data_IF_792526656669
#
_entry.id   IF_792526656669
#
_cell.length_a   1.000
_cell.length_b   1.000
_cell.length_c   1.000
_cell.angle_alpha   90.00
_cell.angle_beta   90.00
_cell.angle_gamma   90.00
#
_symmetry.space_group_name_H-M   'P 1'
#
loop_
_entity.id
_entity.type
_entity.pdbx_description
1 polymer ?
#
# COMPACT_ATOMS: atom_id res chain seq x y z
N UNK A 1 -11.77 -20.98 3.49
CA UNK A 1 -12.41 -19.38 3.97
C UNK A 1 -11.32 -18.32 3.40
N UNK A 2 -12.12 -17.38 2.62
CA UNK A 2 -10.95 -16.32 2.06
C UNK A 2 -10.44 -15.51 3.13
N UNK A 3 -9.32 -15.06 2.93
CA UNK A 3 -8.60 -13.88 3.73
C UNK A 3 -8.12 -12.47 3.12
N UNK A 4 -8.21 -11.47 3.84
CA UNK A 4 -8.09 -10.53 3.77
C UNK A 4 -6.46 -9.69 3.84
N UNK A 5 -5.66 -9.40 3.52
CA UNK A 5 -4.17 -9.15 3.82
C UNK A 5 -4.04 -7.35 3.40
N UNK A 6 -3.03 -6.42 4.11
CA UNK A 6 -2.46 -5.71 3.82
C UNK A 6 -1.04 -5.99 3.21
N UNK A 7 -0.61 -5.46 1.85
CA UNK A 7 0.39 -5.99 1.28
C UNK A 7 1.52 -4.56 1.23
N UNK A 8 2.92 -4.39 2.07
CA UNK A 8 3.44 -3.11 2.10
C UNK A 8 5.33 -4.06 1.25
N UNK A 9 5.47 -3.19 0.39
CA UNK A 9 6.36 -3.64 -0.75
C UNK A 9 7.32 -2.34 -0.77
N UNK A 10 8.86 -2.79 -0.67
CA UNK A 10 10.02 -1.80 -0.54
C UNK A 10 9.78 -0.70 -1.59
N UNK A 11 9.89 0.11 -1.45
CA UNK A 11 10.40 2.01 -2.00
C UNK A 11 11.37 1.57 -3.15
N UNK A 12 11.53 1.76 -4.30
CA UNK A 12 12.11 1.67 -5.34
C UNK A 12 12.19 2.64 -6.54
N UNK A 13 13.48 3.36 -6.47
CA UNK A 13 14.67 2.54 -6.32
C UNK A 13 15.48 2.85 -5.11
N UNK A 14 14.51 3.64 -4.30
CA UNK A 14 15.26 4.53 -2.84
C UNK A 14 14.34 3.97 -2.19
N UNK A 15 14.03 3.24 -0.97
CA UNK A 15 13.31 2.80 0.24
C UNK A 15 13.16 3.75 1.02
N UNK A 16 12.17 5.05 0.49
CA UNK A 16 11.26 5.93 1.77
C UNK A 16 10.47 5.62 1.73
N UNK A 17 9.44 6.12 2.80
CA UNK A 17 8.11 5.66 3.23
C UNK A 17 6.93 6.14 2.37
N UNK A 18 7.35 7.14 1.71
CA UNK A 18 6.49 8.00 0.57
C UNK A 18 6.89 6.71 -0.77
N UNK A 19 7.60 6.61 -0.80
CA UNK A 19 7.87 5.70 -2.07
C UNK A 19 7.18 4.10 -1.60
N UNK A 20 6.94 3.55 -0.39
CA UNK A 20 6.67 2.14 -0.51
C UNK A 20 5.24 1.47 -1.27
N UNK A 21 5.01 0.92 -1.96
CA UNK A 21 4.07 0.66 -2.26
C UNK A 21 2.81 -0.24 -1.30
N UNK A 22 1.46 0.34 -1.37
CA UNK A 22 1.02 -0.65 -0.44
C UNK A 22 -0.32 -0.94 -1.47
N UNK A 23 -0.93 -2.45 -1.04
CA UNK A 23 -1.61 -3.18 -1.65
C UNK A 23 -2.92 -3.81 -0.83
N UNK A 24 -4.13 -4.01 -1.40
CA UNK A 24 -4.98 -5.10 -0.51
C UNK A 24 -4.61 -6.53 -1.06
N UNK A 25 -4.92 -7.53 -0.53
CA UNK A 25 -4.81 -8.95 -1.47
C UNK A 25 -5.78 -9.82 -0.69
N UNK A 26 -6.27 -10.14 -1.81
CA UNK A 26 -7.37 -11.59 -1.24
C UNK A 26 -6.91 -12.65 -1.64
N UNK A 27 -6.80 -13.60 -0.47
CA UNK A 27 -6.97 -15.14 -0.72
C UNK A 27 -7.96 -15.96 -0.81
N UNK A 28 -9.05 -15.60 -2.22
CA UNK A 28 -10.25 -16.29 -2.26
C UNK A 28 -9.92 -18.12 -2.19
N UNK A 29 -10.93 -18.91 -2.29
CA UNK A 29 -10.28 -20.92 -2.06
C UNK A 29 -9.57 -21.15 -3.99
N UNK A 30 -9.68 -20.02 -4.85
CA UNK A 30 -8.54 -20.86 -5.76
C UNK A 30 -8.17 -19.85 -6.54
N UNK A 31 -8.44 -18.13 -6.34
CA UNK A 31 -8.08 -17.31 -6.69
C UNK A 31 -7.26 -16.20 -6.02
N UNK A 32 -6.20 -15.63 -6.02
CA UNK A 32 -5.45 -14.77 -5.18
C UNK A 32 -6.07 -13.30 -6.37
N UNK A 33 -6.05 -12.22 -5.64
CA UNK A 33 -6.43 -10.79 -6.10
C UNK A 33 -5.79 -9.73 -5.39
N UNK A 34 -5.03 -8.79 -6.10
CA UNK A 34 -3.98 -7.60 -5.45
C UNK A 34 -5.01 -6.87 -6.05
N UNK A 35 -5.53 -5.41 -5.12
CA UNK A 35 -6.34 -4.23 -5.57
C UNK A 35 -5.18 -3.40 -4.76
N UNK A 36 -5.10 -1.99 -6.02
CA UNK A 36 -4.20 -1.05 -5.14
C UNK A 36 -4.52 -0.03 -6.62
N UNK A 37 -4.00 1.42 -5.70
CA UNK A 37 -3.65 2.19 -7.13
C UNK A 37 -2.12 2.64 -7.72
N UNK A 38 -2.08 2.40 -8.63
CA UNK A 38 -0.66 2.73 -9.44
C UNK A 38 -1.09 4.26 -9.86
N UNK A 39 0.46 4.96 -10.43
CA UNK A 39 0.61 5.92 -10.99
C UNK A 39 2.11 6.79 -10.41
N UNK A 40 1.20 7.95 -10.60
CA UNK A 40 2.04 8.80 -9.25
C UNK A 40 1.11 10.18 -9.77
N UNK A 41 0.81 11.42 -8.62
CA UNK A 41 0.22 12.52 -8.55
C UNK A 41 0.15 13.26 -9.74
N UNK A 42 -1.35 13.91 -10.74
CA UNK A 42 -2.46 13.82 -10.65
C UNK A 42 -2.82 12.40 -11.56
N UNK A 43 -2.39 11.29 -11.40
CA UNK A 43 -2.57 10.70 -12.83
C UNK A 43 -2.92 9.12 -12.02
N UNK A 44 -3.03 9.12 -10.96
CA UNK A 44 -3.69 7.54 -10.00
C UNK A 44 -4.78 6.73 -10.65
N UNK A 45 -4.89 5.62 -10.75
CA UNK A 45 -5.46 4.23 -11.32
C UNK A 45 -5.71 3.82 -10.23
N UNK A 46 -6.69 3.23 -10.31
CA UNK A 46 -7.44 1.55 -9.44
C UNK A 46 -6.80 0.80 -10.40
N UNK A 47 -6.74 -0.57 -9.83
CA UNK A 47 -6.05 -1.31 -10.60
C UNK A 47 -6.31 -2.55 -9.64
N UNK A 48 -7.18 -3.72 -10.64
CA UNK A 48 -6.95 -4.69 -9.93
C UNK A 48 -6.08 -6.59 -10.77
N UNK A 49 -5.72 -6.80 -9.85
CA UNK A 49 -4.44 -7.87 -10.54
C UNK A 49 -4.84 -9.05 -10.48
N UNK A 50 -4.82 -10.43 -10.83
CA UNK A 50 -4.97 -11.46 -11.05
C UNK A 50 -3.73 -12.62 -10.40
N UNK A 51 -2.56 -11.59 -10.18
CA UNK A 51 -1.17 -11.94 -9.65
C UNK A 51 -0.32 -10.67 -8.94
N UNK A 52 0.51 -11.12 -8.64
CA UNK A 52 1.43 -10.35 -7.98
C UNK A 52 1.82 -9.49 -9.36
N UNK A 53 1.65 -8.16 -8.84
CA UNK A 53 2.24 -7.24 -10.09
C UNK A 53 3.44 -6.29 -9.96
N UNK A 54 3.56 -6.63 -8.63
CA UNK A 54 5.46 -6.23 -8.34
C UNK A 54 6.47 -7.54 -7.81
N UNK A 55 7.28 -7.44 -9.06
CA UNK A 55 8.10 -8.22 -9.54
C UNK A 55 8.65 -8.75 -8.15
N UNK A 56 9.00 -8.40 -7.09
CA UNK A 56 9.65 -8.33 -5.89
C UNK A 56 8.13 -8.87 -4.90
N UNK A 57 8.73 -9.56 -3.73
CA UNK A 57 8.10 -10.43 -2.37
C UNK A 57 7.80 -8.91 -1.86
N UNK A 58 6.44 -8.81 -1.00
CA UNK A 58 6.16 -8.01 -0.01
C UNK A 58 7.49 -8.08 1.29
N UNK A 59 7.69 -7.13 1.67
CA UNK A 59 8.40 -6.67 2.76
C UNK A 59 7.42 -7.15 4.26
N UNK A 60 5.86 -6.79 3.67
CA UNK A 60 5.11 -7.20 5.52
C UNK A 60 3.83 -7.71 4.34
N UNK A 61 3.06 -8.46 5.32
CA UNK A 61 2.02 -8.86 5.21
C UNK A 61 1.19 -8.84 6.02
N UNK A 62 0.35 -8.08 6.31
CA UNK A 62 -0.62 -7.80 7.27
C UNK A 62 -2.21 -8.58 7.22
N UNK A 63 -2.19 -9.52 8.18
CA UNK A 63 -3.34 -10.14 8.24
C UNK A 63 -4.30 -8.55 8.86
N UNK A 64 -6.06 -8.80 8.11
CA UNK A 64 -6.94 -7.90 8.11
C UNK A 64 -7.73 -8.66 8.92
N UNK A 65 -8.50 -9.59 8.25
CA UNK A 65 -9.67 -10.57 8.63
C UNK A 65 -9.84 -11.82 7.94
N UNK A 66 -10.46 -12.41 8.43
CA UNK A 66 -11.29 -13.57 7.51
C UNK A 66 -12.45 -13.08 6.61
N UNK A 67 -12.18 -12.85 5.06
CA UNK A 67 -13.73 -12.16 4.52
C UNK A 67 -15.07 -13.10 4.99
N UNK A 68 -16.01 -12.61 5.74
CA UNK A 68 -17.12 -12.98 5.74
C UNK A 68 -18.09 -14.31 4.40
N UNK A 69 -18.14 -15.15 4.59
CA UNK A 69 -19.09 -15.65 3.90
C UNK A 69 -20.37 -15.06 2.95
N UNK A 70 -20.59 -13.93 3.82
CA UNK A 70 -21.81 -12.89 3.43
C UNK A 70 -21.80 -12.38 2.16
N UNK A 71 -19.92 -11.58 2.14
CA UNK A 71 -19.19 -10.80 1.28
C UNK A 71 -18.65 -11.55 0.01
N UNK A 72 -19.56 -11.20 -1.11
CA UNK A 72 -19.13 -11.97 -2.80
C UNK A 72 -17.64 -11.06 -2.88
N UNK A 73 -16.87 -11.93 -3.69
CA UNK A 73 -16.00 -11.43 -4.72
C UNK A 73 -16.33 -10.00 -5.60
N UNK A 74 -17.48 -10.19 -5.81
CA UNK A 74 -18.30 -8.99 -6.40
C UNK A 74 -18.76 -7.96 -6.00
N UNK A 75 -18.75 -7.89 -4.67
CA UNK A 75 -19.52 -6.89 -3.60
C UNK A 75 -18.16 -6.51 -3.56
N UNK A 76 -17.02 -7.12 -2.84
CA UNK A 76 -15.55 -6.86 -1.95
C UNK A 76 -15.07 -6.14 -3.31
N UNK A 77 -15.17 -6.28 -4.35
CA UNK A 77 -14.24 -5.41 -5.58
C UNK A 77 -15.17 -4.07 -6.33
N UNK A 78 -16.67 -4.30 -6.07
CA UNK A 78 -17.34 -2.81 -6.31
C UNK A 78 -16.89 -2.29 -5.52
N UNK A 79 -16.38 -2.36 -3.89
CA UNK A 79 -16.42 -1.71 -2.96
C UNK A 79 -14.99 -0.56 -2.77
N UNK A 80 -13.71 -1.81 -3.46
CA UNK A 80 -12.53 -1.19 -3.42
C UNK A 80 -12.43 -0.28 -5.08
N UNK A 81 -13.13 -0.92 -6.29
CA UNK A 81 -13.20 -0.04 -7.16
C UNK A 81 -14.22 1.15 -7.12
N UNK A 82 -15.39 1.11 -5.99
CA UNK A 82 -15.96 3.10 -5.74
C UNK A 82 -14.90 3.74 -4.35
N UNK A 83 -13.85 3.34 -4.17
CA UNK A 83 -13.36 4.21 -3.39
C UNK A 83 -12.25 4.91 -4.18
N UNK A 84 -12.61 6.47 -3.85
CA UNK A 84 -12.16 7.76 -4.34
C UNK A 84 -10.86 7.35 -4.87
N UNK A 85 -10.53 7.92 -6.28
CA UNK A 85 -8.65 8.07 -5.95
C UNK A 85 -8.60 9.60 -6.69
N UNK A 86 -7.82 10.36 -5.74
CA UNK A 86 -7.72 11.56 -5.80
C UNK A 86 -6.46 11.87 -6.34
N UNK A 87 -7.08 12.54 -7.44
CA UNK A 87 -5.99 13.35 -8.28
C UNK A 87 -6.65 15.22 -8.34
N UNK A 88 -6.81 15.70 -6.92
CA UNK A 88 -7.11 17.06 -7.39
C UNK A 88 -5.61 17.47 -6.94
N UNK A 89 -5.44 18.92 -7.43
CA UNK A 89 -4.52 19.75 -7.20
C UNK A 89 -4.02 20.36 -5.69
N UNK A 90 -4.94 19.67 -4.56
CA UNK A 90 -5.14 19.68 -3.16
C UNK A 90 -4.68 17.98 -2.80
N UNK A 91 -3.92 17.21 -3.72
CA UNK A 91 -4.13 15.84 -2.91
C UNK A 91 -2.71 15.29 -3.54
N UNK A 92 -1.97 16.37 -3.37
CA UNK A 92 -0.43 16.61 -3.84
C UNK A 92 0.45 14.90 -2.60
N UNK A 93 0.05 14.66 -1.38
CA UNK A 93 0.24 13.75 -0.52
C UNK A 93 -0.33 12.42 -0.26
N UNK A 94 -1.32 12.59 -1.16
CA UNK A 94 -2.00 11.35 -1.31
C UNK A 94 -1.50 10.20 -2.20
N UNK A 95 -1.79 8.95 -1.99
CA UNK A 95 -1.06 7.84 -2.55
C UNK A 95 -1.92 6.54 -2.62
N UNK A 96 -0.76 5.26 -2.87
CA UNK A 96 -1.70 4.34 -2.56
C UNK A 96 -1.86 3.67 -1.00
N UNK A 97 -1.25 4.68 0.09
CA UNK A 97 -1.37 3.56 0.99
C UNK A 97 -2.19 4.73 1.77
N UNK A 98 -2.74 5.69 1.08
CA UNK A 98 -4.04 6.71 1.98
C UNK A 98 -5.22 5.47 1.31
N UNK A 99 -4.87 5.39 0.02
CA UNK A 99 -6.30 4.52 -0.91
C UNK A 99 -6.37 3.15 0.06
N UNK A 100 -5.63 2.40 0.80
CA UNK A 100 -5.82 1.22 1.47
C UNK A 100 -6.24 1.86 2.51
N UNK A 101 -6.07 2.79 3.28
CA UNK A 101 -6.89 3.20 4.18
C UNK A 101 -8.52 3.40 3.94
N UNK A 102 -8.27 4.34 3.16
CA UNK A 102 -9.89 4.82 2.35
C UNK A 102 -10.71 3.25 2.18
N UNK A 103 -10.12 2.58 1.10
CA UNK A 103 -10.53 0.78 1.02
C UNK A 103 -11.04 -0.08 1.85
N UNK A 104 -10.33 0.36 3.17
CA UNK A 104 -10.44 -0.68 4.19
C UNK A 104 -11.93 0.11 5.19
N UNK A 105 -12.06 1.58 4.75
CA UNK A 105 -13.24 2.32 5.41
C UNK A 105 -14.26 1.67 4.47
N UNK A 106 -14.52 1.70 2.88
CA UNK A 106 -15.54 1.40 2.45
C UNK A 106 -15.80 -0.12 2.78
N UNK A 107 -14.80 -1.30 3.19
CA UNK A 107 -15.37 -2.40 3.54
C UNK A 107 -15.82 -2.43 4.48
N UNK A 108 -15.65 -1.81 5.75
CA UNK A 108 -16.14 -1.37 7.09
C UNK A 108 -18.12 -1.20 6.69
N UNK A 109 -18.28 -0.86 5.69
CA UNK A 109 -19.63 -0.24 5.50
C UNK A 109 -20.09 -1.54 4.59
N UNK A 110 -19.49 -2.56 4.26
CA UNK A 110 -20.18 -4.00 3.59
C UNK A 110 -20.02 -4.68 4.69
N UNK A 111 -19.70 -4.49 5.76
CA UNK A 111 -19.53 -5.91 6.87
C UNK A 111 -18.52 -6.56 6.75
N UNK A 112 -17.45 -6.37 5.81
CA UNK A 112 -16.30 -7.11 4.93
C UNK A 112 -15.26 -7.11 6.40
N UNK A 113 -15.13 -5.88 6.89
CA UNK A 113 -14.02 -5.55 7.91
C UNK A 113 -15.16 -5.02 9.38
N UNK A 114 -14.37 -5.20 10.30
CA UNK A 114 -14.83 -4.24 11.75
C UNK A 114 -13.63 -2.68 11.86
N UNK A 115 -14.62 -2.16 12.14
CA UNK A 115 -14.26 -0.78 12.42
C UNK A 115 -12.35 -0.96 13.57
N UNK A 116 -12.16 -1.86 14.25
CA UNK A 116 -11.29 -2.56 15.08
C UNK A 116 -10.15 -2.98 14.88
N UNK A 117 -10.65 -3.89 13.12
CA UNK A 117 -9.40 -4.66 12.67
C UNK A 117 -9.12 -3.63 11.61
N UNK A 118 -10.04 -2.61 10.64
CA UNK A 118 -9.10 -1.84 10.24
C UNK A 118 -8.24 -0.56 10.96
N UNK A 119 -8.56 -0.31 12.38
CA UNK A 119 -7.77 0.46 13.20
C UNK A 119 -6.20 -0.16 13.05
N UNK A 120 -6.62 -1.44 13.77
CA UNK A 120 -5.07 -2.31 13.84
C UNK A 120 -4.10 -2.75 12.93
N UNK A 121 -5.11 -2.97 11.57
CA UNK A 121 -4.29 -3.16 10.50
C UNK A 121 -3.64 -1.81 9.63
N UNK A 122 -4.39 -0.71 9.74
CA UNK A 122 -3.65 0.29 9.50
C UNK A 122 -2.44 1.02 10.43
N UNK A 123 -2.75 0.27 11.82
CA UNK A 123 -1.52 1.04 12.48
C UNK A 123 -0.20 0.22 11.90
N UNK A 124 -0.16 -1.53 12.22
CA UNK A 124 0.72 -2.16 11.74
C UNK A 124 1.45 -1.78 10.24
N UNK A 125 0.40 -1.33 9.05
CA UNK A 125 0.89 -0.52 7.84
C UNK A 125 1.38 0.36 7.92
N UNK A 126 1.32 1.11 8.79
CA UNK A 126 1.98 2.48 9.38
C UNK A 126 3.50 2.49 9.80
N UNK A 127 3.41 1.09 11.43
CA UNK A 127 4.65 0.79 11.87
C UNK A 127 5.87 0.41 10.43
N UNK A 128 4.95 -0.60 10.00
CA UNK A 128 6.24 -1.01 8.66
C UNK A 128 6.29 0.22 7.64
N UNK A 129 5.67 1.21 7.23
CA UNK A 129 5.94 2.38 6.52
C UNK A 129 6.74 2.93 7.14
N UNK A 130 6.99 3.17 8.55
CA UNK A 130 7.78 3.72 8.92
C UNK A 130 9.15 3.52 9.24
N UNK A 131 9.06 2.01 9.35
CA UNK A 131 10.74 1.33 8.99
C UNK A 131 11.11 1.22 8.21
N UNK A 132 10.98 2.13 6.90
CA UNK A 132 11.59 2.51 6.00
C UNK A 132 13.42 2.86 5.59
N UNK A 133 14.21 1.48 5.18
CA UNK A 133 15.61 2.22 5.21
C UNK A 133 15.61 3.33 4.48
N UNK A 134 15.96 4.71 4.84
CA UNK A 134 16.58 5.60 4.49
C UNK A 134 17.73 5.89 6.14
N UNK A 135 18.57 5.58 5.37
CA UNK A 135 19.95 5.22 6.20
C UNK A 135 20.52 6.85 5.85
N UNK A 136 20.75 7.28 7.02
CA UNK A 136 22.03 8.67 6.76
C UNK A 136 23.11 8.52 6.20
N UNK A 137 23.40 7.64 5.75
CA UNK A 137 24.79 7.41 4.97
C UNK A 137 25.21 7.76 3.64
N UNK A 138 23.65 8.19 3.14
CA UNK A 138 23.18 8.65 1.52
C UNK A 138 23.72 10.65 1.12
N UNK A 139 23.50 10.96 2.54
CA UNK A 139 23.94 12.59 3.07
C UNK A 139 25.02 12.82 3.30
N UNK A 140 26.33 11.79 3.50
CA UNK A 140 27.26 12.08 3.78
C UNK A 140 28.48 11.92 2.45
N UNK A 141 27.90 10.93 1.40
CA UNK A 141 28.52 10.93 0.41
C UNK A 141 28.78 12.35 -0.99
N UNK A 142 27.92 12.93 -0.56
CA UNK A 142 27.41 14.48 -1.28
C UNK A 142 29.06 15.17 -1.18
N UNK A 143 28.92 15.29 -0.19
CA UNK A 143 30.05 16.79 0.31
C UNK A 143 31.44 16.23 1.09
N UNK A 144 32.63 15.69 0.52
CA UNK A 144 33.72 16.03 0.64
C UNK A 144 34.45 16.27 -0.45
N UNK A 145 35.23 17.55 -0.34
CA UNK A 145 35.87 18.89 -1.13
C UNK A 145 37.26 17.67 -1.47
N UNK A 146 37.86 17.59 -2.35
CA UNK A 146 39.13 18.00 -3.03
C UNK A 146 39.39 19.28 -3.30
N UNK A 147 40.19 20.27 -2.38
CA UNK A 147 40.97 20.92 -2.87
C UNK A 147 42.36 19.98 -2.37
N UNK A 148 43.22 20.85 -2.54
CA UNK A 148 44.77 20.95 -2.38
C UNK A 148 45.44 19.38 -2.56
N UNK A 149 46.22 19.30 -3.93
CA UNK A 149 47.42 19.30 -3.55
C UNK A 149 48.49 20.39 -4.26
N UNK A 150 49.03 20.79 -3.32
CA UNK A 150 50.46 21.13 -3.72
C UNK A 150 51.30 20.73 -3.07
N UNK A 151 52.50 20.01 -3.57
CA UNK A 151 53.31 19.20 -3.15
C UNK A 151 54.23 19.19 -4.20
#
# INVERSE_FOLDING_TARGET
MAQLSILVYKGVPVDFSQHRHTALHTSWHETEDWFHVVGAHPFFQFQKDPQNPISESPIARIPVCAIPESVSKATFYLACMGTPVRNGSGDRDWNCQNWVGEALTELVKIGCVTEQDRVLAIGKMVEVILDAEMDVSVLLHGGRERLIDLG
#
